data_IF_409076288238
#
_entry.id   IF_409076288238
#
_cell.length_a   1.000
_cell.length_b   1.000
_cell.length_c   1.000
_cell.angle_alpha   90.00
_cell.angle_beta   90.00
_cell.angle_gamma   90.00
#
_symmetry.space_group_name_H-M   'P 1'
#
loop_
_entity.id
_entity.type
_entity.pdbx_description
1 polymer ?
#
# COMPACT_ATOMS: atom_id res chain seq x y z
N UNK A 1 -7.67 15.17 -36.47
CA UNK A 1 -7.07 15.39 -34.93
C UNK A 1 -8.02 14.60 -34.21
N UNK A 2 -7.68 13.74 -33.68
CA UNK A 2 -8.48 12.78 -32.96
C UNK A 2 -8.86 13.81 -31.68
N UNK A 3 -10.14 13.80 -31.37
CA UNK A 3 -10.26 14.37 -29.78
C UNK A 3 -10.17 13.22 -28.49
N UNK A 4 -8.81 13.63 -27.53
CA UNK A 4 -8.90 13.45 -26.44
C UNK A 4 -10.29 13.51 -25.47
N UNK A 5 -10.64 12.41 -25.17
CA UNK A 5 -12.10 12.15 -24.42
C UNK A 5 -11.36 12.01 -23.21
N UNK A 6 -11.84 12.97 -22.01
CA UNK A 6 -10.97 12.87 -20.92
C UNK A 6 -12.33 11.63 -20.27
N UNK A 7 -11.74 10.52 -19.79
CA UNK A 7 -12.57 9.52 -19.26
C UNK A 7 -12.06 10.13 -17.93
N UNK A 8 -13.39 10.07 -17.29
CA UNK A 8 -13.47 10.30 -16.02
C UNK A 8 -13.20 8.98 -15.03
N UNK A 9 -12.07 8.87 -15.15
CA UNK A 9 -11.74 7.64 -14.36
C UNK A 9 -11.61 7.57 -13.00
N UNK A 10 -12.60 6.62 -11.94
CA UNK A 10 -12.89 6.87 -10.36
C UNK A 10 -11.05 6.68 -10.18
N UNK A 11 -10.86 6.95 -8.82
CA UNK A 11 -9.43 6.68 -8.46
C UNK A 11 -9.50 5.66 -8.05
N UNK A 12 -8.35 4.61 -8.66
CA UNK A 12 -8.08 3.62 -7.60
C UNK A 12 -8.03 3.21 -6.15
N UNK A 13 -7.78 1.97 -5.57
CA UNK A 13 -7.96 1.92 -4.16
C UNK A 13 -6.22 2.25 -4.03
N UNK A 14 -5.60 2.26 -4.57
CA UNK A 14 -4.49 2.55 -3.98
C UNK A 14 -4.06 4.27 -3.95
N UNK A 15 -4.74 5.13 -4.96
CA UNK A 15 -4.56 6.81 -4.85
C UNK A 15 -5.64 6.85 -3.81
N UNK A 16 -6.66 6.56 -3.46
CA UNK A 16 -7.70 6.83 -2.40
C UNK A 16 -7.31 6.75 -1.10
N UNK A 17 -6.35 5.44 -0.65
CA UNK A 17 -5.10 5.37 0.22
C UNK A 17 -4.48 6.27 0.16
N UNK A 18 -3.77 6.55 -0.49
CA UNK A 18 -2.68 7.95 -0.22
C UNK A 18 -3.22 9.28 -0.01
N UNK A 19 -4.34 9.00 -0.99
CA UNK A 19 -4.91 10.58 -0.44
C UNK A 19 -5.55 10.83 0.98
N UNK A 20 -6.02 9.80 1.57
CA UNK A 20 -6.70 9.36 3.48
C UNK A 20 -5.19 9.28 3.93
N UNK A 21 -4.47 8.69 3.36
CA UNK A 21 -2.59 9.28 4.22
C UNK A 21 -2.53 10.55 4.26
N UNK A 22 -2.39 11.01 3.18
CA UNK A 22 -1.70 12.20 3.51
C UNK A 22 -2.57 13.41 4.39
N UNK A 23 -3.94 13.40 4.41
CA UNK A 23 -4.68 14.09 5.08
C UNK A 23 -4.34 13.65 6.42
N UNK A 24 -4.09 12.43 7.03
CA UNK A 24 -4.67 11.67 8.27
C UNK A 24 -2.92 12.25 8.80
N UNK A 25 -2.07 12.32 8.00
CA UNK A 25 -0.54 13.12 8.18
C UNK A 25 -0.29 14.28 8.67
N UNK A 26 -1.84 15.35 7.82
CA UNK A 26 -1.65 16.33 7.69
C UNK A 26 -2.30 17.20 9.44
N UNK A 27 -3.29 16.11 9.61
CA UNK A 27 -4.55 16.23 10.88
C UNK A 27 -3.85 16.09 12.07
N UNK A 28 -3.19 14.87 12.15
CA UNK A 28 -2.40 14.20 12.97
C UNK A 28 -0.46 14.06 12.92
N UNK A 29 -0.22 15.52 13.21
CA UNK A 29 1.43 15.47 13.07
C UNK A 29 2.06 14.28 13.93
N UNK A 30 1.74 13.50 14.81
CA UNK A 30 1.56 13.05 15.70
C UNK A 30 2.13 11.68 15.04
N UNK A 31 1.68 11.23 14.50
CA UNK A 31 1.46 10.12 13.24
C UNK A 31 1.99 10.00 12.15
N UNK A 32 2.83 11.34 11.95
CA UNK A 32 2.73 11.42 10.20
C UNK A 32 4.27 10.83 10.09
N UNK A 33 4.99 10.29 10.97
CA UNK A 33 6.39 9.68 10.80
C UNK A 33 6.19 8.47 10.30
N UNK A 34 4.99 7.45 10.64
CA UNK A 34 4.56 6.21 10.59
C UNK A 34 3.66 6.08 9.47
N UNK A 35 2.73 7.03 9.22
CA UNK A 35 2.25 7.39 8.02
C UNK A 35 3.18 7.05 6.95
N UNK A 36 3.90 8.10 7.24
CA UNK A 36 5.26 8.12 5.87
C UNK A 36 5.21 6.57 5.39
N UNK A 37 6.20 6.58 6.64
CA UNK A 37 6.51 4.68 6.75
C UNK A 37 5.78 3.99 6.12
N UNK A 38 4.43 3.41 6.38
CA UNK A 38 3.78 2.41 5.84
C UNK A 38 3.36 2.70 4.75
N UNK A 39 2.87 4.08 3.87
CA UNK A 39 2.11 4.34 2.87
C UNK A 39 2.98 5.42 1.99
N UNK A 40 2.89 6.12 2.60
CA UNK A 40 3.43 7.27 1.56
C UNK A 40 4.72 7.81 0.98
N UNK A 41 5.50 6.54 1.60
CA UNK A 41 7.13 6.06 1.03
C UNK A 41 6.73 5.37 0.07
N UNK A 42 5.51 4.42 -0.19
CA UNK A 42 5.45 3.55 -1.14
C UNK A 42 5.24 3.94 -2.64
N UNK A 43 5.47 3.18 -3.66
CA UNK A 43 4.88 3.53 -5.34
C UNK A 43 3.39 3.19 -4.94
N UNK A 44 3.36 1.77 -4.49
CA UNK A 44 2.43 0.54 -4.90
C UNK A 44 1.51 0.43 -3.97
N UNK A 45 0.72 -0.19 -3.53
CA UNK A 45 -0.22 -0.98 -2.47
C UNK A 45 0.90 -2.38 -2.63
N UNK A 46 1.12 -3.18 -3.11
CA UNK A 46 1.87 -4.57 -2.69
C UNK A 46 3.26 -4.20 -2.09
N UNK A 47 4.17 -2.81 -2.30
CA UNK A 47 5.19 -2.30 -1.53
C UNK A 47 4.48 -1.85 -0.23
N UNK A 48 3.62 -1.40 0.20
CA UNK A 48 2.96 -0.58 0.92
C UNK A 48 2.46 -1.89 2.44
N UNK A 49 1.93 -2.71 1.79
CA UNK A 49 1.51 -4.18 2.48
C UNK A 49 2.47 -4.96 2.89
N UNK A 50 3.46 -4.94 2.18
CA UNK A 50 4.62 -6.21 2.33
C UNK A 50 5.33 -5.04 3.46
N UNK A 51 5.44 -4.66 3.10
CA UNK A 51 6.08 -2.98 4.44
C UNK A 51 5.16 -3.39 5.74
N UNK A 52 4.11 -2.99 5.79
CA UNK A 52 3.07 -3.34 7.23
C UNK A 52 2.98 -4.96 7.45
N UNK A 53 2.85 -5.93 6.63
CA UNK A 53 3.16 -7.18 7.09
C UNK A 53 3.82 -7.70 7.78
N UNK A 54 5.58 -7.17 7.45
CA UNK A 54 6.97 -7.34 7.89
C UNK A 54 6.97 -6.54 9.18
N UNK A 55 6.46 -5.15 9.54
CA UNK A 55 6.35 -4.69 10.56
C UNK A 55 5.38 -5.55 11.41
N UNK A 56 4.54 -6.01 11.13
CA UNK A 56 3.48 -6.63 12.30
C UNK A 56 3.80 -8.01 12.86
N UNK A 57 4.56 -8.70 11.50
CA UNK A 57 4.90 -10.14 11.71
C UNK A 57 6.50 -10.29 12.39
N UNK A 58 7.45 -9.62 11.78
CA UNK A 58 8.96 -9.44 12.32
C UNK A 58 9.30 -9.82 13.51
N UNK A 59 10.23 -10.83 14.00
CA UNK A 59 10.72 -10.89 15.25
C UNK A 59 11.83 -11.38 15.31
N UNK A 60 12.50 -11.99 16.22
CA UNK A 60 13.87 -12.12 16.84
C UNK A 60 13.80 -13.35 15.44
N UNK A 61 13.04 -14.71 15.17
CA UNK A 61 13.44 -15.93 14.45
C UNK A 61 13.50 -15.46 12.85
N UNK A 62 12.42 -14.72 12.86
CA UNK A 62 11.73 -13.70 11.35
C UNK A 62 11.88 -12.71 11.05
N UNK A 63 12.94 -12.27 11.13
CA UNK A 63 13.39 -10.68 10.55
C UNK A 63 12.36 -9.59 9.77
N UNK A 64 11.99 -8.52 9.87
CA UNK A 64 11.40 -8.09 9.27
C UNK A 64 11.47 -7.99 7.61
N UNK A 65 12.73 -7.66 7.12
CA UNK A 65 13.67 -7.45 5.60
C UNK A 65 12.87 -9.67 5.29
N UNK A 66 13.15 -10.87 5.86
CA UNK A 66 12.48 -11.80 5.15
C UNK A 66 11.27 -12.15 5.20
N UNK A 67 10.30 -11.19 5.73
CA UNK A 67 8.78 -11.58 5.79
C UNK A 67 8.81 -10.53 4.69
N UNK A 68 9.67 -9.71 4.23
CA UNK A 68 8.99 -8.52 3.32
C UNK A 68 9.64 -9.29 1.84
N UNK A 69 10.59 -9.73 1.84
CA UNK A 69 11.06 -11.00 0.80
C UNK A 69 9.89 -11.85 0.77
N UNK A 70 9.65 -12.74 1.46
CA UNK A 70 8.09 -13.78 1.17
C UNK A 70 7.18 -12.83 0.52
N UNK A 71 6.80 -12.37 1.04
CA UNK A 71 5.24 -11.08 0.41
C UNK A 71 5.65 -10.46 -0.77
N UNK A 72 6.64 -9.81 -1.19
CA UNK A 72 7.05 -9.81 -2.23
C UNK A 72 7.05 -10.70 -3.30
N UNK A 73 8.10 -12.16 -3.21
CA UNK A 73 7.85 -13.23 -3.64
C UNK A 73 6.14 -13.75 -4.06
N UNK A 74 5.16 -13.88 -3.00
CA UNK A 74 4.45 -14.37 -3.35
C UNK A 74 3.51 -13.28 -4.36
N UNK A 75 3.66 -11.90 -4.00
CA UNK A 75 2.51 -11.21 -4.69
C UNK A 75 3.12 -11.15 -6.51
N UNK A 76 4.77 -11.49 -7.00
CA UNK A 76 4.78 -11.61 -7.86
C UNK A 76 4.36 -12.82 -8.64
N UNK A 77 4.26 -13.88 -8.27
CA UNK A 77 3.99 -15.14 -8.20
C UNK A 77 2.53 -15.14 -8.19
N UNK A 78 1.40 -14.74 -7.44
CA UNK A 78 0.33 -14.48 -7.17
C UNK A 78 -0.21 -12.87 -7.22
N UNK A 79 -0.40 -11.91 -8.18
CA UNK A 79 -0.60 -10.79 -8.25
C UNK A 79 -2.78 -10.98 -7.84
N UNK A 80 -3.15 -12.09 -7.47
CA UNK A 80 -4.60 -11.98 -7.24
C UNK A 80 -4.51 -11.65 -5.43
N UNK A 81 -3.50 -11.86 -4.64
CA UNK A 81 -3.40 -11.58 -3.61
C UNK A 81 -3.40 -10.42 -3.80
N UNK A 82 -2.92 -9.90 -3.94
CA UNK A 82 -3.33 -7.78 -3.54
C UNK A 82 -4.09 -7.13 -4.73
N UNK A 83 -4.68 -7.81 -5.36
CA UNK A 83 -5.92 -7.11 -5.53
C UNK A 83 -7.08 -7.91 -4.72
N UNK A 84 -6.85 -9.18 -4.14
CA UNK A 84 -7.74 -9.59 -2.96
C UNK A 84 -7.73 -8.18 -1.76
N UNK A 85 -6.44 -7.70 -1.21
CA UNK A 85 -6.28 -6.99 -0.02
C UNK A 85 -7.42 -5.63 -1.02
N UNK A 86 -6.98 -5.17 -1.98
CA UNK A 86 -7.11 -4.02 -2.41
C UNK A 86 -9.33 -4.36 -2.19
N UNK A 87 -9.76 -5.38 -2.67
CA UNK A 87 -11.14 -5.38 -2.46
C UNK A 87 -11.80 -5.54 -0.98
N UNK A 88 -10.77 -6.30 -0.39
CA UNK A 88 -11.07 -6.07 0.87
C UNK A 88 -11.05 -4.64 1.49
N UNK A 89 -10.41 -4.12 1.25
CA UNK A 89 -10.41 -2.62 1.80
C UNK A 89 -11.90 -1.56 1.27
N UNK A 90 -12.30 -2.37 0.09
CA UNK A 90 -13.42 -1.54 -0.45
C UNK A 90 -15.00 -2.09 -0.19
N UNK A 91 -14.89 -3.30 0.94
CA UNK A 91 -15.95 -4.28 1.74
C UNK A 91 -16.43 -3.55 2.92
#
# INVERSE_FOLDING_TARGET
MPKLEVVNAEPDAWTLLRTAAEEAARAEPSLASLVNAVILSHGDMASALSFQIARKMGDAELGAMSIREVCRDAFEADPGIVAAAEADLQA
#
